data_IF_447497229737
#
_entry.id   IF_447497229737
#
_cell.length_a   1.000
_cell.length_b   1.000
_cell.length_c   1.000
_cell.angle_alpha   90.00
_cell.angle_beta   90.00
_cell.angle_gamma   90.00
#
_symmetry.space_group_name_H-M   'P 1'
#
loop_
_entity.id
_entity.type
_entity.pdbx_description
1 polymer ?
#
# COMPACT_ATOMS: atom_id res chain seq x y z
N UNK A 1 -26.45 25.71 -67.78
CA UNK A 1 -26.75 24.27 -68.40
C UNK A 1 -26.09 23.57 -67.72
N UNK A 2 -26.54 22.17 -67.22
CA UNK A 2 -25.88 21.38 -66.37
C UNK A 2 -24.76 21.32 -67.63
N UNK A 3 -24.00 20.58 -67.35
CA UNK A 3 -22.61 19.78 -68.18
C UNK A 3 -23.60 18.24 -67.97
N UNK A 4 -23.25 17.74 -69.40
CA UNK A 4 -23.80 16.78 -69.87
C UNK A 4 -22.42 16.16 -70.04
N UNK A 5 -21.62 15.20 -68.92
CA UNK A 5 -20.42 14.61 -68.98
C UNK A 5 -20.84 13.20 -69.57
N UNK A 6 -20.64 12.74 -70.64
CA UNK A 6 -20.73 11.21 -71.15
C UNK A 6 -19.71 10.51 -70.03
N UNK A 7 -19.87 9.51 -69.91
CA UNK A 7 -18.72 8.65 -68.78
C UNK A 7 -18.21 7.72 -70.06
N UNK A 8 -17.42 7.47 -70.33
CA UNK A 8 -16.60 6.44 -71.56
C UNK A 8 -17.07 5.14 -70.50
N UNK A 9 -17.80 4.34 -71.58
CA UNK A 9 -17.72 2.87 -70.57
C UNK A 9 -16.80 2.08 -71.24
N UNK A 10 -15.81 2.14 -71.08
CA UNK A 10 -14.54 1.65 -71.06
C UNK A 10 -14.08 0.41 -70.43
N UNK A 11 -13.41 -0.67 -70.86
CA UNK A 11 -12.88 -1.71 -69.73
C UNK A 11 -12.26 -1.25 -68.63
N UNK A 12 -10.69 -0.58 -69.18
CA UNK A 12 -10.20 0.21 -67.54
C UNK A 12 -11.27 1.07 -66.96
N UNK A 13 -11.86 1.77 -67.38
CA UNK A 13 -12.68 2.45 -66.26
C UNK A 13 -13.52 1.58 -64.90
N UNK A 14 -13.74 0.56 -65.82
CA UNK A 14 -14.21 -0.53 -65.01
C UNK A 14 -13.79 -1.44 -64.32
N UNK A 15 -12.65 -1.88 -64.68
CA UNK A 15 -11.59 -2.48 -63.92
C UNK A 15 -11.17 -1.87 -62.80
N UNK A 16 -10.50 0.09 -63.08
CA UNK A 16 -10.63 0.51 -61.70
C UNK A 16 -11.39 0.69 -60.76
N UNK A 17 -12.31 0.66 -61.41
CA UNK A 17 -13.59 1.33 -59.86
C UNK A 17 -13.53 -0.32 -59.32
N UNK A 18 -13.73 -1.33 -59.80
CA UNK A 18 -13.91 -2.43 -58.83
C UNK A 18 -12.78 -2.26 -58.00
N UNK A 19 -11.20 -2.56 -58.73
CA UNK A 19 -10.06 -2.34 -58.18
C UNK A 19 -10.41 -1.43 -56.52
N UNK A 20 -10.36 -0.04 -57.28
CA UNK A 20 -11.03 0.77 -55.95
C UNK A 20 -12.14 0.26 -54.86
N UNK A 21 -13.19 -0.43 -55.45
CA UNK A 21 -14.32 -0.66 -54.34
C UNK A 21 -13.56 -2.12 -53.83
N UNK A 22 -13.04 -3.14 -54.35
CA UNK A 22 -12.20 -4.02 -54.02
C UNK A 22 -10.89 -3.45 -52.54
N UNK A 23 -10.18 -2.62 -52.75
CA UNK A 23 -9.44 -1.99 -52.13
C UNK A 23 -10.21 -1.11 -50.27
N UNK A 24 -11.34 -0.38 -50.63
CA UNK A 24 -12.48 -0.05 -50.01
C UNK A 24 -13.05 -1.09 -48.85
N UNK A 25 -13.21 -1.84 -49.66
CA UNK A 25 -13.41 -3.39 -48.93
C UNK A 25 -12.59 -3.80 -47.84
N UNK A 26 -11.31 -3.80 -48.33
CA UNK A 26 -10.65 -4.45 -47.34
C UNK A 26 -10.05 -3.31 -46.58
N UNK A 27 -9.68 -2.14 -46.48
CA UNK A 27 -9.57 -1.33 -45.69
C UNK A 27 -10.95 -1.05 -44.58
N UNK A 28 -12.31 -1.11 -45.03
CA UNK A 28 -12.96 -1.47 -44.09
C UNK A 28 -13.09 -2.48 -43.45
N UNK A 29 -12.75 -3.36 -43.78
CA UNK A 29 -12.29 -4.95 -43.04
C UNK A 29 -11.27 -4.53 -41.97
N UNK A 30 -10.34 -4.25 -42.56
CA UNK A 30 -8.80 -3.70 -41.59
C UNK A 30 -9.35 -2.62 -40.21
N UNK A 31 -9.86 -1.88 -40.91
CA UNK A 31 -10.46 -0.71 -40.00
C UNK A 31 -11.45 -0.88 -38.82
N UNK A 32 -12.51 -2.06 -39.25
CA UNK A 32 -13.39 -2.53 -38.42
C UNK A 32 -12.51 -3.96 -37.32
N UNK A 33 -11.44 -4.13 -37.71
CA UNK A 33 -10.64 -5.34 -36.90
C UNK A 33 -9.55 -4.20 -36.07
N UNK A 34 -9.12 -3.31 -36.65
CA UNK A 34 -8.48 -2.53 -35.60
C UNK A 34 -9.57 -1.86 -34.59
N UNK A 35 -10.28 -1.85 -35.10
CA UNK A 35 -11.59 -1.25 -33.96
C UNK A 35 -11.49 -1.93 -32.92
N UNK A 36 -11.99 -2.93 -32.96
CA UNK A 36 -12.11 -4.28 -32.32
C UNK A 36 -10.86 -4.67 -31.78
N UNK A 37 -9.94 -4.65 -32.17
CA UNK A 37 -8.33 -4.83 -31.33
C UNK A 37 -7.89 -3.36 -30.11
N UNK A 38 -8.29 -2.19 -30.75
CA UNK A 38 -8.49 -1.06 -29.62
C UNK A 38 -9.59 -1.24 -28.63
N UNK A 39 -10.91 -1.49 -28.88
CA UNK A 39 -11.98 -1.98 -27.56
C UNK A 39 -11.20 -2.92 -26.67
N UNK A 40 -10.64 -4.11 -27.13
CA UNK A 40 -9.58 -5.08 -26.49
C UNK A 40 -8.92 -4.72 -25.51
N UNK A 41 -7.85 -3.62 -25.98
CA UNK A 41 -6.48 -3.10 -25.41
C UNK A 41 -7.08 -1.82 -24.23
N UNK A 42 -8.60 -1.41 -24.73
CA UNK A 42 -8.64 -0.44 -23.39
C UNK A 42 -9.38 -1.15 -22.08
N UNK A 43 -9.92 -2.63 -22.90
CA UNK A 43 -10.69 -3.37 -21.81
C UNK A 43 -9.70 -3.81 -20.93
N UNK A 44 -8.57 -4.59 -21.52
CA UNK A 44 -7.24 -4.76 -21.18
C UNK A 44 -6.48 -3.93 -19.56
N UNK A 45 -6.50 -2.81 -20.25
CA UNK A 45 -6.35 -1.86 -19.36
C UNK A 45 -7.26 -1.54 -18.19
N UNK A 46 -8.43 -1.24 -18.57
CA UNK A 46 -9.68 -1.31 -17.29
C UNK A 46 -9.71 -2.28 -16.18
N UNK A 47 -9.86 -2.97 -16.66
CA UNK A 47 -10.06 -4.00 -15.91
C UNK A 47 -8.63 -4.20 -14.17
N UNK A 48 -7.56 -4.24 -14.57
CA UNK A 48 -6.45 -4.28 -13.92
C UNK A 48 -6.47 -2.84 -13.00
N UNK A 49 -6.76 -1.73 -13.66
CA UNK A 49 -7.16 -0.45 -12.50
C UNK A 49 -7.33 -0.30 -10.88
N UNK A 50 -8.46 -1.25 -11.04
CA UNK A 50 -9.66 -1.79 -9.97
C UNK A 50 -8.80 -2.63 -8.85
N UNK A 51 -8.48 -3.52 -8.87
CA UNK A 51 -7.24 -3.86 -7.68
C UNK A 51 -5.85 -3.50 -7.85
N UNK A 52 -5.89 -2.47 -8.54
CA UNK A 52 -4.57 -1.49 -7.92
C UNK A 52 -4.75 -0.69 -6.89
N UNK A 53 -5.78 0.43 -7.23
CA UNK A 53 -6.21 1.49 -6.17
C UNK A 53 -6.43 0.29 -5.06
N UNK A 54 -7.07 -0.77 -4.86
CA UNK A 54 -7.62 -1.29 -3.10
C UNK A 54 -6.31 -2.09 -2.59
N UNK A 55 -5.49 -2.13 -3.73
CA UNK A 55 -4.01 -2.97 -3.03
C UNK A 55 -3.41 -1.54 -2.85
N UNK A 56 -2.88 -0.33 -3.25
CA UNK A 56 -2.38 0.92 -2.80
C UNK A 56 -2.58 1.37 -1.46
N UNK A 57 -4.13 1.28 -0.88
CA UNK A 57 -5.08 1.59 0.36
C UNK A 57 -4.61 0.41 1.08
N UNK A 58 -4.78 -0.74 1.08
CA UNK A 58 -4.18 -1.65 2.19
C UNK A 58 -2.72 -1.68 2.17
N UNK A 59 -2.18 -1.27 1.45
CA UNK A 59 -0.20 -1.36 1.57
C UNK A 59 -0.08 -0.20 2.32
N UNK A 60 -0.75 0.99 2.09
CA UNK A 60 -0.22 2.47 3.05
C UNK A 60 -0.89 1.83 4.55
N UNK A 61 -2.21 1.49 4.78
CA UNK A 61 -2.54 0.58 6.56
C UNK A 61 -1.57 0.12 6.81
N UNK A 62 -1.64 -0.94 5.84
CA UNK A 62 -0.51 -2.37 6.15
C UNK A 62 0.90 -1.23 6.55
N UNK A 63 1.53 -0.74 5.96
CA UNK A 63 2.65 0.09 6.61
C UNK A 63 2.59 1.28 7.50
N UNK A 64 0.84 1.62 7.83
CA UNK A 64 1.18 2.34 9.56
C UNK A 64 1.15 0.91 10.72
N UNK A 65 -0.19 0.28 10.44
CA UNK A 65 0.47 -0.56 11.16
C UNK A 65 1.69 -1.39 11.79
N UNK A 66 2.45 -1.68 10.58
CA UNK A 66 3.96 -2.12 10.98
C UNK A 66 4.65 -1.23 11.89
N UNK A 67 4.53 0.46 11.58
CA UNK A 67 5.19 1.16 12.20
C UNK A 67 5.00 1.69 13.34
N UNK A 68 3.71 1.04 13.75
CA UNK A 68 2.49 1.18 15.15
C UNK A 68 3.48 -0.10 16.12
N UNK A 69 3.49 -1.16 15.32
CA UNK A 69 3.97 -2.62 16.07
C UNK A 69 4.63 -2.70 16.44
N UNK A 70 6.05 -2.16 15.32
CA UNK A 70 7.64 -2.17 15.22
C UNK A 70 8.04 -0.85 16.47
N UNK A 71 7.18 0.31 17.02
CA UNK A 71 7.30 0.80 17.97
C UNK A 71 6.93 0.11 19.76
N UNK A 72 5.70 -0.48 19.24
CA UNK A 72 5.20 -1.16 20.76
C UNK A 72 5.67 -2.72 21.02
N UNK A 73 6.73 -3.08 19.74
CA UNK A 73 7.76 -4.22 19.96
C UNK A 73 8.48 -3.35 20.48
N UNK A 74 9.40 -2.72 20.57
CA UNK A 74 10.19 -1.63 21.13
C UNK A 74 10.35 -1.42 22.46
N UNK A 75 9.02 -0.43 22.34
CA UNK A 75 8.73 -0.33 24.07
C UNK A 75 8.32 -1.17 24.99
N UNK A 76 7.92 -2.60 24.66
CA UNK A 76 7.70 -3.51 25.34
C UNK A 76 9.00 -4.49 25.48
N UNK A 77 9.89 -4.61 24.74
CA UNK A 77 11.21 -5.03 24.73
C UNK A 77 12.05 -4.28 25.56
N UNK A 78 12.08 -2.82 25.72
CA UNK A 78 12.60 -2.30 26.67
C UNK A 78 12.38 -2.50 28.19
N UNK A 79 11.10 -2.75 28.15
CA UNK A 79 10.34 -2.96 29.44
C UNK A 79 11.01 -4.39 30.04
N UNK A 80 10.60 -5.26 29.24
CA UNK A 80 10.86 -6.73 29.56
C UNK A 80 12.51 -6.59 30.07
N UNK A 81 13.31 -6.14 29.53
CA UNK A 81 15.23 -6.15 29.87
C UNK A 81 15.28 -5.76 30.69
N UNK A 82 14.54 -4.32 31.33
CA UNK A 82 13.95 -3.76 32.63
C UNK A 82 13.91 -4.63 33.67
N UNK A 83 12.78 -4.91 33.36
CA UNK A 83 12.09 -5.70 34.01
C UNK A 83 13.42 -7.32 34.64
N UNK A 84 14.29 -7.83 33.45
CA UNK A 84 14.42 -8.73 33.67
C UNK A 84 16.03 -7.93 34.17
N UNK A 85 16.50 -7.11 33.73
CA UNK A 85 17.63 -6.98 34.85
C UNK A 85 17.27 -6.65 36.40
N UNK A 86 16.08 -5.68 36.76
CA UNK A 86 15.56 -5.86 38.23
C UNK A 86 15.39 -7.28 38.60
N UNK A 87 15.18 -7.81 38.06
CA UNK A 87 14.85 -9.35 38.60
C UNK A 87 15.61 -10.85 38.66
N UNK A 88 16.97 -9.95 38.19
CA UNK A 88 18.05 -10.63 38.35
C UNK A 88 18.72 -9.98 39.75
N UNK A 89 18.74 -8.52 39.70
CA UNK A 89 18.99 -8.09 40.79
C UNK A 89 18.13 -7.93 41.79
N UNK A 90 17.41 -8.60 42.03
CA UNK A 90 16.57 -8.80 43.48
C UNK A 90 16.92 -10.13 43.94
N UNK A 91 17.79 -10.94 43.45
CA UNK A 91 18.61 -11.85 43.77
C UNK A 91 19.72 -11.99 44.89
N UNK A 92 20.38 -10.26 45.06
CA UNK A 92 21.42 -10.01 45.59
C UNK A 92 20.13 -9.03 46.95
N UNK A 93 20.42 -9.98 48.18
CA UNK A 93 19.57 -9.47 49.44
C UNK A 93 20.31 -7.42 49.80
N UNK A 94 21.29 -7.10 49.01
CA UNK A 94 21.44 -5.60 50.12
C UNK A 94 20.55 -4.91 48.49
N UNK A 95 20.65 -4.85 47.55
CA UNK A 95 19.87 -4.49 46.27
C UNK A 95 18.40 -4.83 46.45
N UNK A 96 17.70 -6.06 46.75
CA UNK A 96 16.29 -6.04 47.25
C UNK A 96 15.97 -5.55 48.59
N UNK A 97 17.13 -5.16 49.49
CA UNK A 97 16.67 -4.10 50.67
C UNK A 97 16.67 -2.87 50.11
N UNK A 98 17.24 -2.03 49.79
CA UNK A 98 17.68 -0.77 49.33
C UNK A 98 15.97 -0.66 48.05
N UNK A 99 15.88 -1.67 47.06
CA UNK A 99 14.62 -1.61 46.38
C UNK A 99 13.32 -1.85 47.52
N UNK A 100 13.26 -2.60 48.52
CA UNK A 100 12.02 -2.69 49.33
C UNK A 100 12.12 -1.00 49.98
N UNK A 101 13.11 -1.01 50.51
CA UNK A 101 12.83 1.07 51.21
C UNK A 101 12.78 2.01 50.13
N UNK A 102 13.14 1.82 49.11
CA UNK A 102 13.03 2.80 47.61
C UNK A 102 11.21 2.53 47.22
N UNK A 103 11.39 1.71 47.11
CA UNK A 103 9.83 1.67 46.21
C UNK A 103 8.51 1.24 47.07
N UNK A 104 8.68 0.64 48.21
CA UNK A 104 7.59 0.42 49.22
C UNK A 104 7.63 1.09 50.46
N UNK A 105 8.29 2.32 50.55
CA UNK A 105 8.74 2.92 51.90
C UNK A 105 9.05 1.89 53.21
N UNK A 106 9.47 0.34 52.53
CA UNK A 106 9.70 -0.60 53.84
C UNK A 106 10.75 -0.33 55.39
N UNK A 107 10.61 -0.44 56.19
CA UNK A 107 11.53 -0.03 57.42
C UNK A 107 11.30 -1.27 58.41
N UNK A 108 12.36 -1.09 59.20
CA UNK A 108 12.18 -2.18 60.18
C UNK A 108 11.62 -1.49 61.63
N UNK A 109 11.73 -2.28 62.65
CA UNK A 109 11.12 -1.89 64.17
C UNK A 109 12.25 -0.76 64.56
N UNK A 110 11.69 0.26 64.75
CA UNK A 110 12.56 1.52 65.64
C UNK A 110 13.20 2.56 64.01
N UNK A 111 12.78 2.27 62.72
CA UNK A 111 13.14 3.37 61.74
C UNK A 111 11.91 4.41 61.34
N UNK A 112 11.85 5.53 61.04
CA UNK A 112 10.93 6.09 60.49
C UNK A 112 11.17 6.82 59.50
N UNK A 113 10.09 6.60 58.44
CA UNK A 113 10.19 7.01 57.41
C UNK A 113 9.59 8.32 57.01
N UNK A 114 10.38 9.39 56.52
CA UNK A 114 10.22 10.63 55.75
C UNK A 114 9.62 10.74 54.61
N UNK A 115 8.57 10.57 53.55
CA UNK A 115 8.53 10.81 52.55
C UNK A 115 7.80 12.02 52.16
N UNK A 116 9.39 12.94 51.01
CA UNK A 116 8.92 13.43 50.85
C UNK A 116 8.07 13.69 49.64
N UNK A 117 7.10 14.88 49.54
CA UNK A 117 6.45 14.78 47.71
C UNK A 117 7.61 15.17 46.82
N UNK A 118 7.52 14.43 45.56
CA UNK A 118 8.34 14.65 44.35
C UNK A 118 9.59 14.52 44.66
N UNK A 119 10.19 13.27 45.46
CA UNK A 119 11.15 12.93 45.27
C UNK A 119 11.70 11.72 45.11
N UNK A 120 10.22 10.92 44.71
CA UNK A 120 10.31 9.30 44.67
C UNK A 120 9.68 9.36 42.94
N UNK A 121 9.98 8.83 42.16
CA UNK A 121 9.52 9.18 40.55
C UNK A 121 8.39 8.09 40.66
N UNK A 122 7.31 8.96 39.99
CA UNK A 122 5.55 8.14 40.17
C UNK A 122 5.50 6.49 39.31
#
# INVERSE_FOLDING_TARGET
>A
MPKNIVQMNNKYIKDEGQRKRFLEEERKKRNRFMGLVLILVILLFILPTYNLAQSYQSLQDKKEQYKQLEKEYKETSEQKEYQQDIAKKLKDDDYATKYARAKYSFSKDGEFVYTIPDLLPQ
#
